data_IF_472899254004
#
_entry.id   IF_472899254004
#
_cell.length_a   1.000
_cell.length_b   1.000
_cell.length_c   1.000
_cell.angle_alpha   90.00
_cell.angle_beta   90.00
_cell.angle_gamma   90.00
#
_symmetry.space_group_name_H-M   'P 1'
#
loop_
_entity.id
_entity.type
_entity.pdbx_description
1 polymer ?
#
# COMPACT_ATOMS: atom_id res chain seq x y z
N UNK A 1 7.55 -13.97 -11.71
CA UNK A 1 6.14 -13.47 -10.86
C UNK A 1 6.55 -13.40 -9.44
N UNK A 2 6.23 -11.90 -9.39
CA UNK A 2 7.15 -11.19 -7.71
C UNK A 2 5.89 -11.63 -7.04
N UNK A 3 5.18 -12.52 -5.87
CA UNK A 3 4.05 -12.70 -5.28
C UNK A 3 3.69 -10.88 -4.31
N UNK A 4 2.65 -10.47 -4.89
CA UNK A 4 1.81 -9.58 -5.03
C UNK A 4 1.06 -10.06 -3.52
N UNK A 5 1.31 -11.43 -3.02
CA UNK A 5 0.39 -11.82 -1.52
C UNK A 5 0.76 -11.19 -0.16
N UNK A 6 -0.24 -10.54 -0.10
CA UNK A 6 -0.41 -9.30 1.04
C UNK A 6 -0.18 -8.09 0.59
N UNK A 7 -0.60 -7.67 -0.35
CA UNK A 7 -0.39 -6.27 -0.84
C UNK A 7 -1.71 -5.96 -0.56
N UNK A 8 -1.88 -5.12 0.15
CA UNK A 8 -2.73 -4.33 0.83
C UNK A 8 -3.36 -2.94 -0.06
N UNK A 9 -4.59 -2.87 -0.36
CA UNK A 9 -5.03 -1.43 -0.39
C UNK A 9 -6.03 -0.10 0.26
N UNK A 10 -5.61 0.57 1.08
CA UNK A 10 -6.41 1.24 2.21
C UNK A 10 -6.15 2.80 1.48
N UNK A 11 -7.30 3.13 1.58
CA UNK A 11 -7.61 4.87 0.96
C UNK A 11 -7.53 5.64 2.49
N UNK A 12 -6.74 6.57 2.28
CA UNK A 12 -6.52 7.60 3.93
C UNK A 12 -6.99 8.64 3.54
N UNK A 13 -8.06 9.35 2.21
CA UNK A 13 -8.82 10.39 1.97
C UNK A 13 -9.44 9.95 1.00
N UNK A 14 -10.21 11.36 0.86
CA UNK A 14 -10.98 11.46 -0.55
C UNK A 14 -9.69 11.37 -1.83
N UNK A 15 -8.31 11.44 -1.76
CA UNK A 15 -7.81 12.07 -2.76
C UNK A 15 -6.40 10.80 -3.07
N UNK A 16 -6.35 10.21 -1.75
CA UNK A 16 -5.16 9.30 -1.24
C UNK A 16 -5.34 7.80 -1.15
N UNK A 17 -4.45 7.17 -2.43
CA UNK A 17 -4.67 5.44 -1.68
C UNK A 17 -3.20 4.99 -1.56
N UNK A 18 -2.87 4.53 -0.27
CA UNK A 18 -1.48 3.91 0.17
C UNK A 18 -1.81 2.27 -0.46
N UNK A 19 -0.91 1.95 -0.94
CA UNK A 19 -0.24 0.71 -1.41
C UNK A 19 0.20 -0.01 -0.05
N UNK A 20 0.21 -0.86 0.66
CA UNK A 20 1.14 -1.78 1.51
C UNK A 20 1.06 -2.87 1.83
N UNK A 21 1.90 -3.91 1.75
CA UNK A 21 2.26 -5.01 2.82
C UNK A 21 2.48 -5.44 4.09
N UNK A 22 1.84 -6.34 4.52
CA UNK A 22 1.96 -6.53 5.97
C UNK A 22 3.03 -8.09 6.18
N UNK A 23 3.61 -7.67 6.54
CA UNK A 23 4.51 -8.60 6.48
C UNK A 23 4.93 -9.31 8.58
N UNK A 24 3.76 -10.33 8.81
CA UNK A 24 3.64 -10.65 9.97
C UNK A 24 4.36 -11.24 10.90
N UNK A 25 5.22 -11.80 10.04
CA UNK A 25 6.66 -12.57 10.87
C UNK A 25 7.69 -11.41 11.44
N UNK A 26 7.49 -10.47 10.74
CA UNK A 26 8.95 -9.15 10.87
C UNK A 26 7.98 -8.67 11.74
N UNK A 27 6.88 -8.08 11.70
CA UNK A 27 5.92 -7.57 12.69
C UNK A 27 6.35 -6.09 11.47
N UNK A 28 6.31 -5.58 10.66
CA UNK A 28 6.92 -4.99 9.58
C UNK A 28 5.19 -4.37 8.53
N UNK A 29 5.33 -3.30 8.38
CA UNK A 29 4.50 -2.75 7.28
C UNK A 29 4.93 -1.84 6.48
N UNK A 30 5.32 -2.66 4.92
CA UNK A 30 6.36 -2.26 4.26
C UNK A 30 5.18 -1.24 3.29
N UNK A 31 5.76 0.11 3.10
CA UNK A 31 4.74 0.62 2.01
C UNK A 31 5.44 0.84 0.84
N UNK A 32 4.41 0.69 -0.08
CA UNK A 32 5.26 -0.11 -1.49
C UNK A 32 4.87 1.69 -2.25
N UNK A 33 3.91 1.94 -2.49
CA UNK A 33 3.52 3.33 -3.10
C UNK A 33 2.22 3.96 -2.67
N UNK A 34 2.23 5.35 -2.70
CA UNK A 34 1.57 6.32 -2.47
C UNK A 34 0.60 6.97 -3.60
N UNK A 35 -0.47 6.83 -4.06
CA UNK A 35 -1.43 6.94 -5.44
C UNK A 35 -1.88 8.40 -4.41
N UNK A 36 -2.02 9.33 -5.50
CA UNK A 36 -2.50 10.87 -5.70
C UNK A 36 -3.65 10.64 -6.57
N UNK A 37 -4.62 10.57 -6.53
CA UNK A 37 -6.02 11.27 -7.72
C UNK A 37 -5.41 12.37 -8.36
N UNK A 38 -4.84 13.48 -7.92
CA UNK A 38 -4.15 14.36 -8.37
C UNK A 38 -3.30 14.27 -8.54
N UNK A 39 -2.18 14.03 -9.30
CA UNK A 39 -1.06 14.68 -10.03
C UNK A 39 -1.24 15.32 -10.72
N UNK A 40 -1.35 16.60 -11.00
CA UNK A 40 -1.57 17.96 -11.86
C UNK A 40 -2.35 19.27 -10.98
#
# INVERSE_FOLDING_TARGET
MGDLKGACSRRINIQHRLVYQVLDEERLVKVLRLWSHYDE
#
